data_IF_812155598476
#
_entry.id   IF_812155598476
#
_cell.length_a   1.000
_cell.length_b   1.000
_cell.length_c   1.000
_cell.angle_alpha   90.00
_cell.angle_beta   90.00
_cell.angle_gamma   90.00
#
_symmetry.space_group_name_H-M   'P 1'
#
loop_
_entity.id
_entity.type
_entity.pdbx_description
1 polymer ?
#
# COMPACT_ATOMS: atom_id res chain seq x y z
N UNK A 1 -22.78 27.59 28.72
CA UNK A 1 -23.47 26.55 28.91
C UNK A 1 -23.80 26.64 27.47
N UNK A 2 -24.12 25.44 26.53
CA UNK A 2 -23.61 25.17 25.35
C UNK A 2 -24.17 26.18 23.77
N UNK A 3 -23.86 26.38 22.95
CA UNK A 3 -24.10 27.19 22.29
C UNK A 3 -25.15 25.65 21.39
N UNK A 4 -26.33 26.50 20.92
CA UNK A 4 -27.51 25.72 19.89
C UNK A 4 -27.01 25.36 18.61
N UNK A 5 -27.43 23.86 18.40
CA UNK A 5 -27.03 23.37 16.95
C UNK A 5 -27.56 23.72 15.82
N UNK A 6 -26.75 23.35 14.77
CA UNK A 6 -27.00 24.00 13.39
C UNK A 6 -27.75 22.95 12.96
N UNK A 7 -29.19 23.75 12.17
CA UNK A 7 -30.20 22.77 11.25
C UNK A 7 -30.04 22.63 10.15
N UNK A 8 -29.45 21.57 9.26
CA UNK A 8 -29.45 21.57 7.68
C UNK A 8 -30.13 21.12 7.21
N UNK A 9 -29.98 22.27 6.10
CA UNK A 9 -30.48 22.18 4.94
C UNK A 9 -31.00 20.63 4.36
N UNK A 10 -32.19 20.89 3.79
CA UNK A 10 -33.16 20.24 2.52
C UNK A 10 -32.41 20.08 1.57
N UNK A 11 -32.44 19.16 1.02
CA UNK A 11 -31.80 19.08 -0.72
C UNK A 11 -32.11 17.68 -1.67
N UNK A 12 -33.08 17.73 -1.71
CA UNK A 12 -34.12 16.41 -2.26
C UNK A 12 -34.07 16.94 -3.82
N UNK A 13 -33.22 16.15 -5.07
CA UNK A 13 -32.97 16.15 -6.41
C UNK A 13 -33.35 14.75 -6.98
N UNK A 14 -34.26 15.04 -7.54
CA UNK A 14 -35.26 13.14 -8.07
C UNK A 14 -34.02 12.92 -9.56
N UNK A 15 -34.00 11.31 -9.42
CA UNK A 15 -33.70 10.60 -10.84
C UNK A 15 -33.89 11.81 -12.36
N UNK A 16 -33.05 11.28 -13.25
CA UNK A 16 -32.93 10.99 -14.37
C UNK A 16 -31.89 8.97 -14.94
N UNK A 17 -32.58 8.26 -15.43
CA UNK A 17 -32.06 7.12 -16.33
C UNK A 17 -31.96 7.55 -17.25
N UNK A 18 -31.51 6.85 -17.55
CA UNK A 18 -31.04 6.05 -19.79
C UNK A 18 -30.62 4.80 -19.25
N UNK A 19 -31.71 3.62 -19.97
CA UNK A 19 -31.56 2.53 -20.25
C UNK A 19 -31.35 2.56 -22.07
N UNK A 20 -30.01 1.72 -22.00
CA UNK A 20 -30.23 1.61 -23.40
C UNK A 20 -28.73 0.58 -23.81
N UNK A 21 -29.62 -0.45 -23.54
CA UNK A 21 -29.46 -2.14 -24.44
C UNK A 21 -28.06 -2.78 -25.24
N UNK A 22 -27.95 -3.62 -25.04
CA UNK A 22 -27.00 -4.30 -25.77
C UNK A 22 -26.49 -4.82 -27.00
N UNK A 23 -25.27 -5.16 -27.36
CA UNK A 23 -24.87 -5.57 -28.74
C UNK A 23 -24.54 -7.15 -28.64
N UNK A 24 -25.54 -7.98 -29.51
CA UNK A 24 -25.00 -9.64 -29.58
C UNK A 24 -24.37 -9.71 -30.78
N UNK A 25 -23.88 -11.03 -30.96
CA UNK A 25 -23.59 -11.76 -32.37
C UNK A 25 -22.65 -10.96 -33.20
N UNK A 26 -21.82 -12.53 -33.72
CA UNK A 26 -22.06 -14.42 -33.51
C UNK A 26 -20.95 -14.17 -34.39
N UNK A 27 -20.32 -14.83 -34.61
CA UNK A 27 -19.25 -16.08 -35.65
C UNK A 27 -18.87 -15.69 -36.68
N UNK A 28 -17.62 -15.93 -37.63
CA UNK A 28 -17.55 -17.79 -38.06
C UNK A 28 -15.84 -17.69 -37.62
N UNK A 29 -15.41 -19.12 -38.51
CA UNK A 29 -14.18 -19.72 -38.44
C UNK A 29 -13.60 -19.62 -39.80
N UNK A 30 -12.09 -19.42 -38.94
CA UNK A 30 -11.55 -19.98 -39.35
C UNK A 30 -11.03 -20.33 -41.31
N UNK A 31 -9.93 -19.99 -42.11
CA UNK A 31 -8.39 -21.51 -42.09
C UNK A 31 -7.69 -20.46 -42.93
N UNK A 32 -6.43 -21.09 -42.01
CA UNK A 32 -4.85 -20.68 -42.19
C UNK A 32 -4.16 -20.62 -43.44
N UNK A 33 -3.45 -20.25 -44.20
CA UNK A 33 -2.20 -20.51 -45.10
C UNK A 33 -0.95 -20.19 -44.44
N UNK A 34 0.03 -20.79 -44.50
CA UNK A 34 1.40 -20.67 -44.47
C UNK A 34 1.83 -19.91 -45.94
N UNK A 35 2.65 -18.90 -45.52
CA UNK A 35 4.08 -19.00 -46.18
C UNK A 35 5.31 -18.06 -45.61
N UNK A 36 6.76 -18.66 -45.95
CA UNK A 36 7.77 -18.34 -45.60
C UNK A 36 8.60 -16.85 -45.85
N UNK A 37 9.22 -16.44 -44.41
CA UNK A 37 10.42 -16.24 -44.34
C UNK A 37 11.18 -14.72 -45.51
N UNK A 38 11.79 -14.23 -44.64
CA UNK A 38 12.94 -13.46 -44.56
C UNK A 38 13.73 -12.98 -43.54
N UNK A 39 15.10 -13.55 -42.95
CA UNK A 39 15.77 -12.76 -42.51
C UNK A 39 16.03 -11.57 -42.16
N UNK A 40 16.07 -10.55 -41.56
CA UNK A 40 16.74 -9.32 -41.18
C UNK A 40 16.22 -8.84 -39.85
N UNK A 41 17.54 -9.45 -39.17
CA UNK A 41 18.31 -8.83 -37.99
C UNK A 41 18.38 -7.46 -37.91
N UNK A 42 17.55 -6.64 -37.91
CA UNK A 42 17.61 -5.38 -37.17
C UNK A 42 18.24 -5.38 -35.98
N UNK A 43 18.96 -4.41 -35.38
CA UNK A 43 19.63 -4.60 -34.03
C UNK A 43 18.82 -3.68 -33.29
N UNK A 44 17.63 -3.77 -32.87
CA UNK A 44 16.88 -3.14 -31.48
C UNK A 44 17.85 -2.66 -30.69
N UNK A 45 18.01 -1.55 -30.99
CA UNK A 45 19.08 -1.12 -29.88
C UNK A 45 18.02 -1.01 -28.90
N UNK A 46 17.51 -1.58 -28.11
CA UNK A 46 17.28 -1.70 -27.06
C UNK A 46 17.80 -0.21 -25.66
N UNK A 47 17.18 0.31 -26.16
CA UNK A 47 16.96 1.79 -24.94
C UNK A 47 16.28 0.94 -23.68
N UNK A 48 17.14 -0.25 -23.22
CA UNK A 48 16.73 -0.14 -21.07
C UNK A 48 17.09 1.41 -20.94
N UNK A 49 15.59 2.33 -21.16
CA UNK A 49 15.46 3.37 -19.83
C UNK A 49 15.41 2.56 -18.82
N UNK A 50 16.90 2.72 -18.30
CA UNK A 50 17.40 2.06 -16.81
C UNK A 50 16.36 3.06 -15.61
N UNK A 51 15.16 2.81 -15.69
CA UNK A 51 14.41 3.46 -14.50
C UNK A 51 15.37 3.40 -13.58
N UNK A 52 16.29 4.37 -13.01
CA UNK A 52 16.79 4.66 -11.71
C UNK A 52 15.76 4.79 -10.79
N UNK A 53 15.41 3.59 -10.30
CA UNK A 53 14.34 3.68 -8.98
C UNK A 53 14.48 4.46 -8.23
N UNK A 54 13.33 5.45 -8.41
CA UNK A 54 13.18 7.02 -7.09
C UNK A 54 13.17 6.59 -5.94
N UNK A 55 14.11 6.71 -5.12
CA UNK A 55 14.31 6.02 -3.67
C UNK A 55 12.91 6.81 -3.36
N UNK A 56 12.27 5.83 -2.44
CA UNK A 56 10.80 6.98 -1.23
C UNK A 56 11.49 7.72 -0.87
N UNK A 57 11.07 9.19 -0.83
CA UNK A 57 11.41 10.56 -0.09
C UNK A 57 10.83 10.29 1.84
N UNK A 58 11.91 10.51 2.56
CA UNK A 58 11.77 10.72 3.66
C UNK A 58 10.52 11.39 4.49
N UNK A 59 10.02 12.02 3.70
CA UNK A 59 9.13 13.04 4.00
C UNK A 59 7.14 12.22 3.92
N UNK A 60 7.20 11.49 2.82
CA UNK A 60 6.42 10.60 1.87
C UNK A 60 6.61 9.43 3.24
N UNK A 61 7.55 8.89 4.29
CA UNK A 61 7.77 7.62 4.84
C UNK A 61 7.36 8.70 6.22
N UNK A 62 7.55 9.68 6.66
CA UNK A 62 7.34 10.07 7.88
C UNK A 62 5.51 10.30 7.62
N UNK A 63 4.85 10.86 7.25
CA UNK A 63 3.67 11.17 6.60
C UNK A 63 2.88 10.08 7.04
N UNK A 64 3.30 8.72 6.00
CA UNK A 64 2.62 7.51 6.06
C UNK A 64 2.71 7.20 7.48
N UNK A 65 3.62 7.21 8.63
CA UNK A 65 3.71 6.40 9.95
C UNK A 65 2.80 7.53 10.98
N UNK A 66 3.12 9.00 11.09
CA UNK A 66 1.82 9.65 11.43
C UNK A 66 0.84 9.82 11.16
N UNK A 67 0.04 9.45 9.78
CA UNK A 67 -1.16 9.08 9.71
C UNK A 67 -1.66 7.76 10.09
N UNK A 68 -0.90 6.80 9.69
CA UNK A 68 -1.58 5.51 9.95
C UNK A 68 -0.52 4.26 10.88
N UNK A 69 0.46 4.90 11.05
CA UNK A 69 1.24 4.03 12.02
C UNK A 69 1.33 4.02 13.50
N UNK A 70 0.41 5.18 13.75
CA UNK A 70 0.89 5.96 14.85
C UNK A 70 -0.50 6.32 15.64
N UNK A 71 -0.69 6.17 17.03
CA UNK A 71 -1.60 6.75 17.90
C UNK A 71 -1.38 7.66 18.51
N UNK A 72 -2.53 8.19 19.03
CA UNK A 72 -2.29 8.94 20.27
C UNK A 72 -1.64 9.37 21.25
N UNK A 73 -0.34 9.90 21.30
CA UNK A 73 0.51 10.06 22.41
C UNK A 73 2.20 9.21 22.04
N UNK A 74 1.67 8.44 20.69
CA UNK A 74 2.90 7.87 20.52
C UNK A 74 4.07 8.78 20.28
N UNK A 75 5.34 7.78 20.28
CA UNK A 75 6.77 9.30 19.90
C UNK A 75 7.29 8.44 18.53
N UNK A 76 7.57 9.22 17.36
CA UNK A 76 8.34 8.77 16.79
C UNK A 76 9.77 9.35 17.14
N UNK A 77 11.10 8.11 17.28
CA UNK A 77 11.94 8.22 17.69
C UNK A 77 12.75 9.02 16.95
N UNK A 78 12.67 7.80 15.69
CA UNK A 78 13.48 8.30 14.71
C UNK A 78 12.75 7.56 13.23
N UNK A 79 13.25 8.15 11.80
CA UNK A 79 13.12 7.26 10.72
C UNK A 79 14.22 7.58 9.94
N UNK A 80 15.13 6.25 9.29
CA UNK A 80 15.92 6.39 8.46
C UNK A 80 15.73 5.73 7.29
N UNK A 81 16.36 6.12 6.02
CA UNK A 81 16.43 5.28 4.77
C UNK A 81 17.49 5.67 3.72
N UNK A 82 18.08 3.95 3.61
CA UNK A 82 18.88 3.60 2.84
C UNK A 82 18.85 3.10 1.79
N UNK A 83 19.16 3.17 0.58
CA UNK A 83 18.91 2.01 -0.91
C UNK A 83 17.70 1.19 -0.78
N UNK A 84 16.71 2.02 -0.15
CA UNK A 84 14.90 1.41 -0.21
C UNK A 84 14.52 0.49 1.29
N UNK A 85 15.70 0.45 2.21
CA UNK A 85 15.41 -0.10 3.44
C UNK A 85 15.13 1.35 4.25
N UNK A 86 13.68 1.33 4.87
CA UNK A 86 13.22 2.17 5.70
C UNK A 86 13.48 1.34 7.15
N UNK A 87 14.21 2.28 7.72
CA UNK A 87 14.23 1.28 9.67
C UNK A 87 13.59 3.11 10.44
N UNK A 88 13.01 2.56 11.06
CA UNK A 88 12.06 3.42 12.07
C UNK A 88 11.82 2.86 13.40
N UNK A 89 12.27 3.65 14.38
CA UNK A 89 11.64 3.85 16.02
C UNK A 89 10.39 4.07 16.46
N UNK A 90 9.89 3.53 16.81
CA UNK A 90 8.46 3.88 17.86
C UNK A 90 8.18 3.31 19.12
N UNK A 91 8.25 4.37 20.13
CA UNK A 91 7.81 4.17 21.68
C UNK A 91 6.17 4.56 21.65
N UNK A 92 5.43 3.33 21.58
CA UNK A 92 3.91 3.03 21.79
C UNK A 92 3.79 3.10 22.98
N UNK A 93 2.44 4.33 23.07
CA UNK A 93 2.18 5.00 24.06
C UNK A 93 1.06 3.92 24.54
N UNK A 94 1.03 3.06 26.00
CA UNK A 94 -0.31 2.30 26.37
C UNK A 94 -1.50 2.85 26.42
N UNK A 95 -1.99 2.18 26.10
CA UNK A 95 -3.92 2.40 26.12
C UNK A 95 -4.80 0.87 26.63
N UNK A 96 -5.74 1.22 26.75
CA UNK A 96 -6.64 -0.21 27.77
C UNK A 96 -7.34 -0.86 26.84
N UNK A 97 -7.02 -1.20 25.30
CA UNK A 97 -7.80 -1.92 24.43
C UNK A 97 -7.39 -3.05 23.77
N UNK A 98 -5.45 -2.95 24.03
CA UNK A 98 -5.14 -3.57 23.20
C UNK A 98 -3.95 -4.02 24.00
N UNK A 99 -3.04 -5.32 24.10
CA UNK A 99 -2.00 -5.30 24.70
C UNK A 99 -0.74 -4.79 24.01
N UNK A 100 0.49 -4.33 24.24
CA UNK A 100 1.99 -3.97 23.98
C UNK A 100 2.02 -4.40 22.04
N UNK A 101 1.94 -6.13 22.29
CA UNK A 101 1.82 -6.85 21.42
C UNK A 101 1.09 -6.54 20.29
N UNK A 102 -0.09 -6.67 20.68
CA UNK A 102 -1.45 -6.68 19.57
C UNK A 102 -1.06 -5.17 18.86
N UNK A 103 -0.68 -3.92 20.15
CA UNK A 103 -0.83 -3.05 19.33
C UNK A 103 0.36 -2.78 18.08
N UNK A 104 1.63 -3.25 18.57
CA UNK A 104 2.75 -2.86 17.98
C UNK A 104 2.60 -4.18 16.77
N UNK A 105 2.00 -5.06 16.71
CA UNK A 105 1.20 -5.73 15.19
C UNK A 105 -0.12 -4.14 14.10
N UNK A 106 -0.77 -4.03 15.29
CA UNK A 106 -2.01 -3.62 14.40
C UNK A 106 -1.56 -1.75 14.04
N UNK A 107 -0.34 -0.98 14.74
CA UNK A 107 0.83 -0.42 14.32
C UNK A 107 1.30 -0.63 13.26
N UNK A 108 2.22 -2.20 12.91
CA UNK A 108 3.32 -2.18 11.60
C UNK A 108 1.92 -2.61 10.93
N UNK A 109 1.15 -3.16 10.99
CA UNK A 109 0.16 -3.25 9.66
C UNK A 109 -0.61 -1.90 8.91
N UNK A 110 -0.67 -0.93 9.67
CA UNK A 110 -1.71 0.05 8.63
C UNK A 110 -0.30 0.91 8.61
N UNK A 111 0.72 1.19 9.17
CA UNK A 111 1.96 1.80 8.82
C UNK A 111 2.50 1.12 7.35
N UNK A 112 2.41 0.03 7.32
CA UNK A 112 2.67 -0.98 6.36
C UNK A 112 2.05 -1.03 4.61
N UNK A 113 0.74 -1.00 5.37
CA UNK A 113 -0.48 -0.85 4.32
C UNK A 113 -0.53 0.45 3.92
N UNK A 114 -0.11 1.75 4.36
CA UNK A 114 -0.06 2.88 3.85
C UNK A 114 0.99 2.78 2.85
N UNK A 115 2.33 2.66 3.64
CA UNK A 115 3.45 2.76 2.58
C UNK A 115 3.50 1.51 1.40
N UNK A 116 3.00 0.40 1.47
CA UNK A 116 2.62 -0.01 0.10
C UNK A 116 2.09 0.74 -1.03
N UNK A 117 1.06 1.89 -1.23
CA UNK A 117 0.81 2.65 -1.85
C UNK A 117 1.69 3.44 -2.40
N UNK A 118 2.91 3.60 -1.78
CA UNK A 118 4.13 3.84 -2.40
C UNK A 118 5.40 2.88 -2.80
N UNK A 119 5.71 3.28 -3.80
CA UNK A 119 6.95 2.68 -4.58
C UNK A 119 8.57 3.32 -4.14
N UNK A 120 9.86 2.85 -4.06
CA UNK A 120 10.92 2.97 -3.88
C UNK A 120 11.29 2.73 -2.87
N UNK A 121 10.97 1.71 -2.55
CA UNK A 121 11.15 0.71 -0.92
C UNK A 121 11.19 -0.58 -0.62
N UNK A 122 11.70 -1.37 -0.74
CA UNK A 122 12.21 -2.59 -0.49
C UNK A 122 11.90 -3.28 0.90
N UNK A 123 12.21 -2.95 2.43
CA UNK A 123 11.90 -3.21 3.40
C UNK A 123 11.80 -2.72 3.69
N UNK A 124 10.59 -2.71 5.23
CA UNK A 124 10.03 -2.12 6.25
C UNK A 124 10.42 -2.57 7.36
N UNK A 125 11.36 -1.84 8.33
CA UNK A 125 12.05 -2.42 9.33
C UNK A 125 11.27 -1.49 10.95
N UNK A 126 10.18 -1.73 11.62
CA UNK A 126 10.16 -1.13 12.85
C UNK A 126 10.52 -1.56 14.05
N UNK A 127 10.81 -0.90 14.54
CA UNK A 127 11.67 -1.42 15.80
C UNK A 127 10.79 -0.21 17.18
N UNK A 128 9.80 -1.23 17.94
CA UNK A 128 8.75 -0.53 19.12
C UNK A 128 9.31 -0.93 20.46
N UNK A 129 9.99 0.12 21.12
CA UNK A 129 10.73 0.46 21.79
C UNK A 129 10.13 -0.56 23.58
N UNK A 130 10.80 -1.21 23.55
CA UNK A 130 10.47 -2.07 25.16
C UNK A 130 9.50 -3.32 24.70
N UNK A 131 9.24 -3.57 23.66
CA UNK A 131 8.13 -4.31 22.70
C UNK A 131 8.96 -5.62 21.86
N UNK A 132 9.41 -5.49 20.72
CA UNK A 132 10.45 -5.91 19.65
C UNK A 132 10.29 -5.16 18.76
N UNK A 133 10.82 -6.30 17.42
CA UNK A 133 11.19 -5.81 16.16
C UNK A 133 10.45 -6.43 14.88
N UNK A 134 9.62 -5.88 14.11
CA UNK A 134 9.11 -6.27 12.65
C UNK A 134 9.74 -5.70 11.46
N UNK A 135 10.24 -7.13 10.50
CA UNK A 135 10.85 -6.46 9.40
C UNK A 135 10.23 -7.78 8.28
N UNK A 136 9.97 -6.92 7.47
CA UNK A 136 9.25 -7.35 5.94
C UNK A 136 9.95 -6.83 4.48
N UNK A 137 9.86 -7.52 3.97
CA UNK A 137 10.32 -7.14 2.42
C UNK A 137 8.72 -6.69 2.14
N UNK A 138 9.05 -5.46 1.01
CA UNK A 138 7.67 -5.35 -0.15
C UNK A 138 7.35 -6.35 -0.49
N UNK A 139 8.11 -7.45 -1.29
CA UNK A 139 7.88 -8.73 -1.83
C UNK A 139 7.53 -9.71 -1.24
N UNK A 140 7.09 -9.79 -0.12
CA UNK A 140 6.60 -10.38 0.82
C UNK A 140 4.89 -10.07 1.13
N UNK A 141 4.32 -8.73 0.39
CA UNK A 141 3.13 -8.17 0.29
C UNK A 141 2.04 -9.50 -0.21
N UNK A 142 0.59 -9.90 0.10
CA UNK A 142 -0.49 -10.45 -0.51
C UNK A 142 -1.17 -8.94 -1.08
N UNK A 143 -2.05 -9.88 -1.77
CA UNK A 143 -3.09 -8.92 -2.78
C UNK A 143 -4.42 -9.14 -2.36
N UNK A 144 -4.99 -8.81 -1.92
CA UNK A 144 -6.60 -9.45 -1.73
C UNK A 144 -7.54 -9.29 -3.05
N UNK A 145 -8.62 -10.34 -2.87
CA UNK A 145 -9.90 -10.07 -3.65
C UNK A 145 -10.28 -8.63 -4.18
N UNK A 146 -9.76 -7.94 -3.75
CA UNK A 146 -10.41 -6.33 -3.66
C UNK A 146 -9.27 -5.52 -4.75
N UNK A 147 -8.02 -6.43 -4.95
CA UNK A 147 -6.78 -5.69 -5.42
C UNK A 147 -6.06 -4.83 -4.80
N UNK A 148 -6.29 -4.86 -3.69
CA UNK A 148 -5.11 -4.06 -2.13
C UNK A 148 -3.99 -5.41 -1.91
N UNK A 149 -2.95 -4.48 -2.18
CA UNK A 149 -1.65 -5.28 -1.33
C UNK A 149 -1.53 -4.87 0.08
N UNK A 150 -1.23 -5.87 0.93
CA UNK A 150 -1.41 -5.71 2.45
C UNK A 150 -0.24 -7.40 2.83
N UNK A 151 0.35 -6.91 4.10
CA UNK A 151 1.33 -7.94 4.78
C UNK A 151 0.21 -9.01 5.74
N UNK A 152 -0.03 -9.85 5.80
CA UNK A 152 -0.73 -11.37 6.64
C UNK A 152 -0.77 -10.76 7.79
N UNK A 153 -1.46 -10.34 8.43
CA UNK A 153 -1.19 -10.07 10.15
C UNK A 153 -1.18 -11.29 10.98
N UNK A 154 -0.75 -12.25 10.71
CA UNK A 154 0.00 -13.47 11.03
C UNK A 154 1.03 -13.61 10.89
N UNK A 155 1.24 -13.47 9.71
CA UNK A 155 3.06 -13.03 9.55
C UNK A 155 3.49 -12.10 10.20
N UNK A 156 2.78 -10.47 10.29
CA UNK A 156 3.20 -9.95 11.28
C UNK A 156 3.68 -10.34 12.70
N UNK A 157 2.32 -10.71 13.44
CA UNK A 157 2.26 -11.47 14.63
C UNK A 157 3.84 -12.89 14.53
N UNK A 158 4.07 -13.42 13.69
CA UNK A 158 5.12 -14.49 13.52
C UNK A 158 6.23 -13.54 13.30
N UNK A 159 6.47 -12.62 12.66
CA UNK A 159 8.11 -11.74 12.36
C UNK A 159 8.06 -10.96 14.19
N UNK A 160 7.34 -10.47 14.66
CA UNK A 160 7.66 -9.70 16.36
C UNK A 160 8.60 -9.98 17.24
N UNK A 161 9.50 -10.11 17.35
CA UNK A 161 10.92 -10.69 18.08
C UNK A 161 11.57 -9.80 18.71
#
# INVERSE_FOLDING_TARGET
MKKIFIMLLSVLVVLVGCASKPKETINEEVPAVQDEGTDKIEPEVSDEESKVATQIELSVVEEAITYAGMGEDDKLESVYIENGDIEIVIELAPNDLLDPKDLAVTSYSQASDELLEHEGWKTLTIKYVEIGTISMNRSEKETNDLGMDYFPTRVITERLK
#
